data_IF_877915406260
#
_entry.id   IF_877915406260
#
_cell.length_a   1.000
_cell.length_b   1.000
_cell.length_c   1.000
_cell.angle_alpha   90.00
_cell.angle_beta   90.00
_cell.angle_gamma   90.00
#
_symmetry.space_group_name_H-M   'P 1'
#
loop_
_entity.id
_entity.type
_entity.pdbx_description
1 polymer ?
#
# COMPACT_ATOMS: atom_id res chain seq x y z
N UNK A 1 -27.02 1.53 -50.15
CA UNK A 1 -26.45 3.03 -49.70
C UNK A 1 -25.15 3.01 -50.36
N UNK A 2 -24.61 4.37 -50.00
CA UNK A 2 -23.15 3.80 -50.26
C UNK A 2 -22.56 4.72 -48.78
N UNK A 3 -20.93 3.70 -48.88
CA UNK A 3 -20.30 3.85 -47.31
C UNK A 3 -19.95 5.54 -47.48
N UNK A 4 -20.02 5.77 -45.86
CA UNK A 4 -19.57 7.30 -45.43
C UNK A 4 -17.91 7.83 -45.93
N UNK A 5 -18.14 9.10 -45.89
CA UNK A 5 -16.72 9.01 -45.84
C UNK A 5 -15.74 8.36 -45.15
N UNK A 6 -14.18 8.60 -45.14
CA UNK A 6 -13.46 7.17 -44.48
C UNK A 6 -13.44 7.70 -43.36
N UNK A 7 -13.09 9.41 -42.97
CA UNK A 7 -12.59 10.00 -41.74
C UNK A 7 -14.03 9.53 -41.10
N UNK A 8 -15.52 9.76 -41.66
CA UNK A 8 -17.10 9.45 -40.99
C UNK A 8 -16.77 7.97 -40.51
N UNK A 9 -16.53 7.19 -41.59
CA UNK A 9 -16.33 5.88 -41.35
C UNK A 9 -15.51 5.18 -39.74
N UNK A 10 -14.23 5.71 -39.86
CA UNK A 10 -13.42 5.50 -38.74
C UNK A 10 -13.57 5.75 -37.08
N UNK A 11 -14.16 7.29 -37.80
CA UNK A 11 -14.98 7.45 -36.00
C UNK A 11 -16.04 6.34 -35.84
N UNK A 12 -16.89 5.92 -36.75
CA UNK A 12 -18.04 4.85 -36.16
C UNK A 12 -16.84 3.76 -36.22
N UNK A 13 -16.31 3.35 -36.59
CA UNK A 13 -15.68 1.98 -35.94
C UNK A 13 -15.31 2.06 -34.62
N UNK A 14 -14.75 3.18 -34.48
CA UNK A 14 -13.71 3.62 -33.01
C UNK A 14 -14.81 3.41 -31.92
N UNK A 15 -16.00 4.11 -31.78
CA UNK A 15 -17.19 4.53 -30.88
C UNK A 15 -17.63 3.31 -30.77
N UNK A 16 -17.75 1.98 -31.85
CA UNK A 16 -19.13 1.02 -31.98
C UNK A 16 -18.38 -0.22 -32.08
N UNK A 17 -17.16 -0.16 -32.32
CA UNK A 17 -16.24 -1.89 -32.68
C UNK A 17 -14.52 -1.62 -32.24
N UNK A 18 -13.67 -1.01 -32.80
CA UNK A 18 -11.93 -0.91 -32.38
C UNK A 18 -11.72 0.55 -33.18
N UNK A 19 -10.63 0.42 -32.14
CA UNK A 19 -9.83 1.68 -32.18
C UNK A 19 -9.03 1.81 -33.61
N UNK A 20 -9.50 2.94 -34.57
CA UNK A 20 -9.17 3.22 -35.83
C UNK A 20 -7.79 4.40 -35.51
N UNK A 21 -6.39 3.80 -35.87
CA UNK A 21 -5.35 4.52 -35.54
C UNK A 21 -4.94 5.15 -36.33
N UNK A 22 -5.13 4.89 -37.64
CA UNK A 22 -4.60 5.37 -38.58
C UNK A 22 -5.53 5.57 -40.06
N UNK A 23 -5.76 6.26 -41.25
CA UNK A 23 -6.35 6.16 -42.34
C UNK A 23 -5.67 6.83 -43.57
N UNK A 24 -5.49 6.23 -44.66
CA UNK A 24 -3.83 6.66 -45.46
C UNK A 24 -4.83 6.62 -46.60
N UNK A 25 -4.36 7.46 -47.70
CA UNK A 25 -4.48 7.24 -49.29
C UNK A 25 -3.94 6.35 -49.96
N UNK A 26 -3.72 5.41 -50.48
CA UNK A 26 -2.48 4.53 -50.96
C UNK A 26 -3.40 3.89 -52.68
N UNK A 27 -2.94 4.44 -53.93
CA UNK A 27 -3.44 3.62 -55.11
C UNK A 27 -5.06 3.99 -55.47
N UNK A 28 -5.50 5.33 -54.71
CA UNK A 28 -6.98 5.64 -55.07
C UNK A 28 -7.42 4.94 -54.07
N UNK A 29 -7.90 4.21 -53.23
CA UNK A 29 -8.31 3.16 -52.17
C UNK A 29 -7.76 4.40 -50.67
N UNK A 30 -8.76 3.93 -49.60
CA UNK A 30 -8.29 4.23 -48.27
C UNK A 30 -8.68 2.97 -47.46
N UNK A 31 -7.00 3.02 -47.02
CA UNK A 31 -5.95 2.10 -46.05
C UNK A 31 -6.60 2.55 -44.73
N UNK A 32 -7.43 1.58 -44.12
CA UNK A 32 -7.25 1.73 -41.93
C UNK A 32 -6.60 0.84 -41.16
N UNK A 33 -5.77 1.29 -40.60
CA UNK A 33 -5.62 0.76 -39.37
C UNK A 33 -6.31 0.52 -38.03
N UNK A 34 -6.54 -0.93 -37.79
CA UNK A 34 -7.26 -1.46 -36.85
C UNK A 34 -6.88 -1.76 -35.76
N UNK A 35 -6.70 -1.16 -34.53
CA UNK A 35 -5.98 -1.80 -33.24
C UNK A 35 -7.40 -2.84 -33.19
N UNK A 36 -7.00 -4.16 -32.77
CA UNK A 36 -7.33 -5.36 -32.62
C UNK A 36 -7.51 -6.04 -31.04
N UNK A 37 -8.58 -5.21 -30.49
CA UNK A 37 -7.74 -5.88 -28.69
C UNK A 37 -8.34 -7.00 -28.82
N UNK A 38 -7.87 -8.06 -27.72
CA UNK A 38 -7.27 -9.54 -27.40
C UNK A 38 -8.90 -9.78 -27.38
N UNK A 39 -9.53 -9.38 -26.26
CA UNK A 39 -11.38 -10.04 -26.28
C UNK A 39 -12.11 -9.77 -27.75
N UNK A 40 -11.73 -9.55 -28.51
CA UNK A 40 -12.11 -8.90 -29.79
C UNK A 40 -11.39 -9.79 -31.44
N UNK A 41 -10.11 -10.25 -30.74
CA UNK A 41 -9.36 -11.13 -31.58
C UNK A 41 -10.42 -12.14 -32.82
N UNK A 42 -10.80 -12.79 -31.81
CA UNK A 42 -11.22 -13.69 -32.84
C UNK A 42 -12.42 -13.82 -33.54
N UNK A 43 -13.26 -12.45 -33.65
CA UNK A 43 -13.86 -12.23 -34.47
C UNK A 43 -13.71 -11.32 -35.55
N UNK A 44 -12.62 -10.73 -35.27
CA UNK A 44 -11.41 -9.88 -36.44
C UNK A 44 -10.66 -10.97 -36.83
N UNK A 45 -10.12 -12.25 -36.85
CA UNK A 45 -9.33 -13.14 -37.17
C UNK A 45 -8.94 -12.69 -38.86
N UNK A 46 -9.97 -12.54 -39.41
CA UNK A 46 -9.99 -12.51 -40.79
C UNK A 46 -10.95 -10.83 -41.18
N UNK A 47 -11.26 -10.18 -42.59
CA UNK A 47 -11.76 -9.58 -43.28
C UNK A 47 -13.32 -9.53 -43.24
N UNK A 48 -13.47 -10.67 -42.95
CA UNK A 48 -15.22 -10.67 -42.58
C UNK A 48 -15.79 -10.37 -41.24
N UNK A 49 -14.91 -10.25 -40.15
CA UNK A 49 -15.70 -9.54 -38.68
C UNK A 49 -15.54 -8.31 -38.98
N UNK A 50 -14.76 -7.56 -39.87
CA UNK A 50 -14.66 -6.16 -40.20
C UNK A 50 -15.58 -5.56 -41.21
N UNK A 51 -16.09 -6.18 -41.82
CA UNK A 51 -17.43 -6.34 -42.84
C UNK A 51 -18.47 -6.17 -42.11
N UNK A 52 -18.89 -7.56 -41.51
CA UNK A 52 -19.97 -7.53 -40.95
C UNK A 52 -20.26 -6.13 -39.21
N UNK A 53 -19.05 -6.00 -38.67
CA UNK A 53 -19.09 -4.99 -38.20
C UNK A 53 -19.61 -3.47 -38.41
N UNK A 54 -18.85 -3.44 -39.54
CA UNK A 54 -19.66 -1.80 -40.49
C UNK A 54 -21.07 -2.23 -41.04
N UNK A 55 -21.23 -3.20 -41.66
CA UNK A 55 -23.05 -3.95 -42.27
C UNK A 55 -23.67 -3.17 -41.12
N UNK A 56 -23.41 -3.79 -39.75
CA UNK A 56 -24.08 -3.85 -38.90
C UNK A 56 -24.20 -2.15 -37.93
N UNK A 57 -22.75 -1.78 -38.25
CA UNK A 57 -23.33 -0.02 -37.63
C UNK A 57 -23.92 0.58 -38.63
N UNK A 58 -23.67 0.63 -40.07
CA UNK A 58 -24.19 1.11 -41.14
C UNK A 58 -25.89 0.82 -41.30
N UNK A 59 -26.35 -0.40 -40.47
CA UNK A 59 -27.42 -1.15 -41.44
C UNK A 59 -27.49 -1.16 -42.41
N UNK A 60 -26.33 -1.56 -42.85
CA UNK A 60 -26.20 -2.56 -44.65
C UNK A 60 -26.46 -3.43 -44.63
N UNK A 61 -26.88 -4.36 -45.82
CA UNK A 61 -27.00 -5.86 -45.51
C UNK A 61 -24.74 -6.61 -46.42
N UNK A 62 -24.70 -7.05 -45.41
CA UNK A 62 -23.41 -7.74 -46.21
C UNK A 62 -23.67 -8.90 -47.23
N UNK A 63 -23.22 -9.28 -48.46
CA UNK A 63 -23.22 -10.24 -49.19
C UNK A 63 -21.51 -11.21 -48.84
N UNK A 64 -21.67 -11.45 -47.94
CA UNK A 64 -20.55 -12.45 -47.18
C UNK A 64 -21.09 -14.05 -47.63
N UNK A 65 -20.44 -14.79 -48.31
CA UNK A 65 -20.24 -16.30 -47.76
C UNK A 65 -19.24 -16.87 -46.80
N UNK A 66 -19.98 -17.21 -45.39
CA UNK A 66 -19.25 -17.60 -44.39
C UNK A 66 -19.38 -19.14 -44.46
N UNK A 67 -18.45 -19.70 -43.85
CA UNK A 67 -17.99 -21.37 -43.98
C UNK A 67 -19.46 -22.12 -43.21
N UNK A 68 -20.13 -22.93 -43.18
CA UNK A 68 -21.07 -23.78 -42.89
C UNK A 68 -20.76 -23.63 -40.96
N UNK A 69 -21.89 -22.96 -40.18
CA UNK A 69 -21.44 -23.04 -38.71
C UNK A 69 -21.98 -24.05 -38.19
N UNK A 70 -20.44 -24.32 -37.45
CA UNK A 70 -20.56 -25.90 -36.46
C UNK A 70 -21.90 -25.41 -34.96
N UNK A 71 -22.02 -26.41 -34.66
CA UNK A 71 -23.58 -26.06 -32.81
C UNK A 71 -23.28 -24.89 -32.51
N UNK A 72 -24.10 -24.11 -32.48
CA UNK A 72 -24.80 -22.86 -31.76
C UNK A 72 -24.40 -23.02 -30.24
N UNK A 73 -24.11 -22.22 -29.18
CA UNK A 73 -24.13 -22.39 -28.13
C UNK A 73 -25.02 -21.39 -28.16
N UNK A 74 -26.21 -21.72 -27.18
CA UNK A 74 -27.69 -21.08 -26.63
C UNK A 74 -27.42 -20.33 -25.49
N UNK A 75 -27.68 -18.48 -25.93
CA UNK A 75 -27.36 -18.05 -24.29
C UNK A 75 -28.69 -17.22 -24.37
N UNK A 76 -29.40 -17.46 -22.93
CA UNK A 76 -30.19 -17.13 -22.30
C UNK A 76 -30.53 -15.56 -21.79
N UNK A 77 -30.69 -14.85 -21.82
CA UNK A 77 -31.33 -13.41 -22.00
C UNK A 77 -32.38 -12.72 -21.32
N UNK A 78 -32.42 -12.38 -20.35
CA UNK A 78 -34.14 -11.37 -19.92
C UNK A 78 -34.36 -10.17 -20.70
N UNK A 79 -35.21 -9.78 -20.86
CA UNK A 79 -35.32 -8.08 -21.38
C UNK A 79 -35.06 -7.60 -20.68
N UNK A 80 -35.03 -7.68 -19.22
CA UNK A 80 -35.38 -7.17 -18.00
C UNK A 80 -33.48 -6.97 -17.89
N UNK A 81 -32.97 -7.42 -17.61
CA UNK A 81 -31.23 -8.03 -17.94
C UNK A 81 -30.54 -6.93 -18.38
N UNK A 82 -31.34 -5.97 -19.81
CA UNK A 82 -30.85 -5.23 -20.42
C UNK A 82 -30.84 -3.67 -20.08
N UNK A 83 -31.64 -3.49 -19.42
CA UNK A 83 -32.31 -2.24 -18.63
C UNK A 83 -31.99 -2.23 -17.22
N UNK A 84 -31.48 -3.43 -16.55
CA UNK A 84 -30.88 -3.52 -15.11
C UNK A 84 -29.43 -3.17 -15.44
N UNK A 85 -28.74 -3.39 -16.68
CA UNK A 85 -27.18 -3.64 -16.69
C UNK A 85 -26.81 -2.22 -17.49
N UNK A 86 -27.58 -2.28 -18.36
CA UNK A 86 -26.79 -0.88 -19.12
C UNK A 86 -28.09 0.47 -18.48
N UNK A 87 -28.24 0.44 -17.65
CA UNK A 87 -30.08 1.71 -17.05
C UNK A 87 -30.25 2.51 -18.38
N UNK A 88 -30.59 1.44 -19.32
CA UNK A 88 -31.68 2.01 -20.42
C UNK A 88 -32.18 1.11 -20.95
N UNK A 89 -33.67 1.84 -20.98
CA UNK A 89 -34.93 0.61 -22.11
C UNK A 89 -34.50 0.55 -23.27
N UNK A 90 -34.00 -0.16 -24.11
CA UNK A 90 -33.67 -0.46 -25.80
C UNK A 90 -35.21 -1.40 -25.79
N UNK A 91 -35.85 -1.00 -27.16
CA UNK A 91 -37.06 -1.36 -27.15
C UNK A 91 -36.73 -2.96 -27.57
N UNK A 92 -37.45 -4.15 -27.84
CA UNK A 92 -37.52 -5.40 -28.48
C UNK A 92 -37.34 -5.80 -29.71
N UNK A 93 -37.57 -4.91 -30.23
CA UNK A 93 -37.69 -4.93 -31.79
C UNK A 93 -36.16 -4.03 -32.04
N UNK A 94 -35.42 -3.56 -31.54
CA UNK A 94 -34.62 -2.64 -31.63
C UNK A 94 -33.37 -4.20 -31.04
N UNK A 95 -33.21 -4.43 -30.53
CA UNK A 95 -32.35 -5.51 -29.91
C UNK A 95 -32.58 -6.46 -30.42
N UNK A 96 -33.39 -7.60 -30.88
CA UNK A 96 -33.64 -8.45 -31.83
C UNK A 96 -32.81 -7.94 -33.41
N UNK A 97 -33.02 -7.19 -33.46
CA UNK A 97 -32.67 -6.17 -35.09
C UNK A 97 -31.13 -6.33 -35.03
N UNK A 98 -30.46 -5.63 -33.98
CA UNK A 98 -29.47 -5.50 -33.79
C UNK A 98 -28.23 -6.79 -33.80
N UNK A 99 -28.76 -7.74 -32.84
CA UNK A 99 -28.34 -9.35 -32.87
C UNK A 99 -28.24 -9.84 -34.11
N UNK A 100 -29.44 -10.32 -34.69
CA UNK A 100 -29.79 -10.21 -36.05
C UNK A 100 -28.48 -9.97 -36.97
N UNK A 101 -28.48 -8.44 -37.41
CA UNK A 101 -27.12 -7.61 -37.69
C UNK A 101 -26.17 -8.19 -37.59
N UNK A 102 -25.76 -8.51 -36.45
CA UNK A 102 -24.08 -9.15 -35.91
C UNK A 102 -24.06 -10.98 -36.09
N UNK A 103 -25.23 -11.34 -37.20
CA UNK A 103 -25.32 -12.53 -37.76
C UNK A 103 -25.90 -13.72 -36.39
N UNK A 104 -26.20 -13.24 -35.60
CA UNK A 104 -27.31 -13.99 -34.24
C UNK A 104 -28.65 -14.72 -34.83
N UNK A 105 -28.66 -16.24 -34.16
CA UNK A 105 -29.88 -16.13 -34.30
C UNK A 105 -30.71 -16.23 -33.16
N UNK A 106 -31.98 -15.80 -33.34
CA UNK A 106 -32.43 -14.83 -31.97
C UNK A 106 -34.11 -15.14 -32.30
N UNK A 107 -34.16 -16.15 -31.06
CA UNK A 107 -35.50 -16.51 -31.21
C UNK A 107 -36.44 -15.80 -29.59
N UNK A 108 -37.77 -15.05 -29.27
CA UNK A 108 -38.05 -14.69 -27.99
C UNK A 108 -39.10 -15.55 -27.73
N UNK A 109 -39.13 -16.15 -26.42
CA UNK A 109 -40.29 -16.67 -25.49
C UNK A 109 -40.23 -15.80 -24.50
N UNK A 110 -41.42 -15.22 -24.04
CA UNK A 110 -42.14 -14.31 -23.23
C UNK A 110 -41.19 -12.82 -22.73
N UNK A 111 -40.28 -13.33 -22.03
CA UNK A 111 -39.28 -11.84 -21.56
C UNK A 111 -37.88 -12.44 -21.91
N UNK A 112 -37.81 -13.28 -22.18
CA UNK A 112 -36.56 -14.32 -22.64
C UNK A 112 -35.79 -14.60 -24.47
N UNK A 113 -35.33 -13.87 -24.34
CA UNK A 113 -33.99 -13.74 -25.84
C UNK A 113 -33.14 -15.07 -26.01
N UNK A 114 -33.25 -16.12 -26.65
CA UNK A 114 -32.68 -17.11 -26.87
C UNK A 114 -31.51 -16.93 -28.13
N UNK A 115 -30.36 -16.23 -27.79
CA UNK A 115 -30.01 -15.99 -28.38
C UNK A 115 -28.56 -17.46 -29.00
N UNK A 116 -28.33 -17.74 -30.24
CA UNK A 116 -27.60 -18.53 -31.00
C UNK A 116 -26.33 -17.46 -31.26
N UNK A 117 -25.23 -17.87 -30.80
CA UNK A 117 -24.08 -17.08 -30.70
C UNK A 117 -23.11 -17.61 -32.34
N UNK A 118 -22.90 -16.90 -33.57
CA UNK A 118 -22.10 -17.36 -34.57
C UNK A 118 -20.75 -18.42 -34.01
N UNK A 119 -20.19 -19.39 -34.41
CA UNK A 119 -19.49 -20.60 -34.30
C UNK A 119 -18.22 -19.37 -34.33
N UNK A 120 -17.61 -18.69 -34.92
CA UNK A 120 -16.28 -17.81 -35.12
C UNK A 120 -16.59 -16.56 -33.78
N UNK A 121 -17.53 -16.42 -33.14
CA UNK A 121 -17.29 -15.96 -31.48
C UNK A 121 -17.59 -16.60 -30.15
N UNK A 122 -16.06 -17.33 -30.53
CA UNK A 122 -16.17 -18.12 -29.32
C UNK A 122 -16.06 -17.86 -27.92
N UNK A 123 -16.37 -16.21 -27.83
CA UNK A 123 -16.06 -15.24 -26.97
C UNK A 123 -17.57 -14.92 -26.26
N UNK A 124 -18.33 -15.29 -26.83
CA UNK A 124 -20.00 -14.88 -26.85
C UNK A 124 -20.37 -16.55 -25.69
N UNK A 125 -20.45 -16.50 -24.48
CA UNK A 125 -20.91 -17.65 -23.55
C UNK A 125 -21.74 -17.31 -22.60
N UNK A 126 -21.76 -15.57 -21.83
CA UNK A 126 -22.84 -15.51 -21.06
C UNK A 126 -23.38 -14.34 -21.43
N UNK A 127 -24.93 -13.96 -20.89
CA UNK A 127 -26.10 -12.79 -21.13
C UNK A 127 -25.28 -11.80 -20.99
N UNK A 128 -24.07 -11.44 -20.42
CA UNK A 128 -23.32 -9.90 -20.08
C UNK A 128 -22.83 -9.82 -21.77
N UNK A 129 -22.24 -10.84 -22.23
CA UNK A 129 -21.62 -10.69 -23.80
C UNK A 129 -22.45 -10.25 -24.87
N UNK A 130 -23.60 -10.91 -24.80
CA UNK A 130 -24.86 -10.71 -25.49
C UNK A 130 -25.20 -8.99 -25.22
N UNK A 131 -25.33 -8.89 -23.89
CA UNK A 131 -25.74 -7.36 -23.27
C UNK A 131 -24.85 -6.33 -24.03
N UNK A 132 -23.35 -6.71 -24.18
CA UNK A 132 -22.52 -5.86 -24.67
C UNK A 132 -22.50 -5.48 -26.35
N UNK A 133 -22.98 -6.87 -26.64
CA UNK A 133 -22.82 -6.68 -28.04
C UNK A 133 -24.44 -5.50 -28.85
N UNK A 134 -24.92 -5.69 -27.94
CA UNK A 134 -26.48 -4.72 -28.42
C UNK A 134 -25.69 -3.68 -27.84
N UNK A 135 -25.55 -3.08 -26.50
CA UNK A 135 -25.12 -2.06 -26.40
C UNK A 135 -24.22 -1.42 -27.47
N UNK A 136 -23.25 -2.13 -28.10
CA UNK A 136 -22.34 -1.08 -28.62
C UNK A 136 -22.71 -0.44 -30.13
N UNK A 137 -23.49 -1.23 -30.32
CA UNK A 137 -24.11 -0.93 -31.76
C UNK A 137 -25.30 -0.04 -31.49
N UNK A 138 -26.41 -0.48 -29.97
CA UNK A 138 -26.75 0.92 -30.03
C UNK A 138 -26.07 1.92 -29.67
N UNK A 139 -25.07 2.20 -29.07
CA UNK A 139 -24.44 3.51 -29.10
C UNK A 139 -24.63 3.79 -27.69
N UNK A 140 -23.22 3.76 -26.77
CA UNK A 140 -23.12 4.03 -25.87
C UNK A 140 -23.56 5.43 -24.98
N UNK A 141 -23.30 6.48 -26.22
CA UNK A 141 -23.82 8.00 -26.53
C UNK A 141 -24.93 8.46 -26.34
N UNK A 142 -26.25 7.03 -26.47
CA UNK A 142 -27.45 7.13 -26.32
C UNK A 142 -28.10 7.17 -25.16
N UNK A 143 -27.06 6.24 -23.84
CA UNK A 143 -27.55 5.90 -22.81
C UNK A 143 -26.92 7.19 -21.69
N UNK A 144 -28.21 7.59 -21.30
CA UNK A 144 -27.80 8.86 -20.52
C UNK A 144 -27.81 8.71 -18.87
N UNK A 145 -26.79 9.65 -19.42
CA UNK A 145 -25.91 9.09 -17.55
C UNK A 145 -27.26 9.40 -16.38
N UNK A 146 -26.92 8.61 -15.22
CA UNK A 146 -27.57 9.18 -14.67
C UNK A 146 -26.87 8.51 -12.72
N UNK A 147 -27.08 9.66 -12.05
CA UNK A 147 -26.17 10.18 -10.85
C UNK A 147 -26.92 9.02 -9.95
N UNK A 148 -26.00 7.94 -8.99
CA UNK A 148 -26.62 7.54 -8.33
C UNK A 148 -27.61 8.01 -7.01
N UNK A 149 -28.77 7.35 -7.25
CA UNK A 149 -29.59 7.64 -6.18
C UNK A 149 -29.23 6.65 -4.73
N UNK A 150 -29.26 7.39 -3.51
CA UNK A 150 -28.67 7.17 -2.39
C UNK A 150 -28.09 8.51 -1.29
N UNK A 151 -28.52 8.21 -0.30
CA UNK A 151 -27.87 9.52 0.62
C UNK A 151 -26.34 9.09 0.72
N UNK A 152 -25.51 10.37 0.46
CA UNK A 152 -23.75 10.16 0.21
C UNK A 152 -23.70 9.96 1.74
N UNK A 153 -23.08 8.61 2.45
CA UNK A 153 -22.68 8.73 3.47
C UNK A 153 -21.29 7.97 3.00
N UNK A 154 -20.35 8.79 3.82
CA UNK A 154 -18.80 8.85 3.30
C UNK A 154 -18.47 7.40 4.02
N UNK A 155 -17.61 6.67 3.69
CA UNK A 155 -17.26 5.59 3.55
C UNK A 155 -16.23 5.39 4.83
N UNK A 156 -16.42 4.57 6.21
CA UNK A 156 -15.83 4.76 7.28
C UNK A 156 -14.16 4.48 6.85
N UNK A 157 -13.16 5.76 7.26
CA UNK A 157 -12.22 5.65 7.46
C UNK A 157 -11.33 4.24 7.06
N UNK A 158 -10.17 3.71 6.43
CA UNK A 158 -9.42 2.34 6.49
C UNK A 158 -8.47 3.15 7.27
N UNK A 159 -8.19 2.29 8.58
CA UNK A 159 -7.08 3.19 9.66
C UNK A 159 -5.85 2.86 8.75
N UNK A 160 -5.60 1.28 8.68
CA UNK A 160 -4.01 1.35 7.69
C UNK A 160 -3.69 1.98 6.78
N UNK A 161 -4.51 2.34 5.42
CA UNK A 161 -4.45 3.31 4.38
C UNK A 161 -3.81 4.43 5.47
N UNK A 162 -4.57 4.79 6.07
CA UNK A 162 -4.66 6.18 6.80
C UNK A 162 -2.70 6.23 7.69
N UNK A 163 -2.89 5.61 8.68
CA UNK A 163 -1.66 5.42 9.29
C UNK A 163 -0.24 4.79 8.19
N UNK A 164 -0.45 4.25 7.48
CA UNK A 164 0.34 4.14 6.05
C UNK A 164 0.99 5.76 5.75
N UNK A 165 -0.26 6.06 5.69
CA UNK A 165 0.78 7.89 4.67
C UNK A 165 1.11 8.61 6.04
N UNK A 166 0.78 8.20 7.36
CA UNK A 166 1.42 9.28 8.08
C UNK A 166 3.04 8.69 8.31
N UNK A 167 3.16 7.35 8.64
CA UNK A 167 4.55 6.71 8.43
C UNK A 167 5.24 6.73 7.55
N UNK A 168 4.75 7.09 6.26
CA UNK A 168 5.36 7.61 5.42
C UNK A 168 6.10 8.88 5.19
N UNK A 169 4.86 9.68 5.47
CA UNK A 169 5.64 11.04 5.50
C UNK A 169 6.58 11.50 6.87
N UNK A 170 6.57 10.74 7.43
CA UNK A 170 7.18 10.52 9.33
C UNK A 170 9.18 10.69 8.55
N UNK A 171 8.84 8.78 7.86
CA UNK A 171 9.68 8.86 7.56
C UNK A 171 10.53 9.67 6.35
N UNK A 172 9.54 10.20 5.42
CA UNK A 172 10.29 11.00 4.45
C UNK A 172 10.82 12.31 5.09
N UNK A 173 10.48 12.97 6.17
CA UNK A 173 10.55 13.89 7.05
C UNK A 173 11.98 13.68 7.74
N UNK A 174 11.89 12.29 8.17
CA UNK A 174 13.35 11.97 8.62
C UNK A 174 14.61 11.79 7.45
N UNK A 175 14.50 12.03 6.28
CA UNK A 175 15.52 12.07 5.36
C UNK A 175 15.16 10.72 4.33
N UNK A 176 14.56 9.69 4.68
CA UNK A 176 14.37 8.77 4.23
C UNK A 176 13.88 8.72 3.08
N UNK A 177 13.98 8.23 1.81
CA UNK A 177 13.38 7.68 0.15
C UNK A 177 12.81 6.46 -0.06
N UNK A 178 11.30 6.01 0.03
CA UNK A 178 10.72 5.46 -0.35
C UNK A 178 11.15 4.93 -1.72
N UNK A 179 11.21 3.33 -1.66
CA UNK A 179 11.51 2.40 -2.78
C UNK A 179 10.17 1.35 -2.31
N UNK A 180 10.03 0.30 -3.51
CA UNK A 180 9.09 0.08 -4.10
C UNK A 180 9.55 -1.36 -4.87
N UNK A 181 9.86 -2.25 -3.90
CA UNK A 181 10.35 -3.85 -4.73
C UNK A 181 9.22 -4.83 -5.04
N UNK A 182 10.16 -5.72 -5.44
CA UNK A 182 8.90 -6.73 -6.03
C UNK A 182 8.61 -7.54 -5.41
N UNK A 183 7.34 -8.31 -4.86
CA UNK A 183 7.05 -9.05 -3.80
C UNK A 183 7.58 -10.45 -4.21
N UNK A 184 8.53 -10.79 -5.26
CA UNK A 184 8.75 -11.92 -5.74
C UNK A 184 10.27 -11.99 -5.00
N UNK A 185 10.35 -13.00 -4.95
CA UNK A 185 12.31 -13.78 -4.33
C UNK A 185 12.91 -15.02 -4.79
N UNK A 186 13.84 -15.21 -4.36
CA UNK A 186 14.83 -16.09 -5.07
C UNK A 186 14.43 -17.51 -4.09
N UNK A 187 14.22 -17.15 -2.81
CA UNK A 187 13.82 -17.86 -1.63
C UNK A 187 12.71 -17.39 -0.57
N UNK A 188 11.69 -18.42 0.17
CA UNK A 188 10.66 -17.58 0.83
C UNK A 188 9.57 -19.09 1.61
N UNK A 189 8.81 -19.15 2.00
CA UNK A 189 7.95 -20.31 2.66
C UNK A 189 6.57 -20.46 1.48
N UNK A 190 6.57 -19.59 0.61
CA UNK A 190 5.48 -19.91 -0.71
C UNK A 190 6.01 -19.70 -1.50
N UNK A 191 6.07 -20.46 -2.21
CA UNK A 191 6.42 -21.45 -3.85
C UNK A 191 5.29 -20.29 -5.03
N UNK A 192 5.35 -20.08 -6.05
CA UNK A 192 4.76 -19.76 -7.00
C UNK A 192 4.61 -21.01 -7.77
N UNK A 193 2.93 -21.42 -8.36
CA UNK A 193 2.99 -22.88 -8.94
C UNK A 193 3.49 -22.38 -10.65
N UNK A 194 3.32 -21.50 -10.73
CA UNK A 194 4.18 -20.89 -12.28
C UNK A 194 4.69 -19.71 -12.38
N UNK A 195 5.61 -19.52 -11.87
CA UNK A 195 6.66 -18.52 -11.93
C UNK A 195 7.07 -17.86 -12.93
N UNK A 196 7.38 -16.50 -13.07
CA UNK A 196 7.80 -16.05 -14.12
C UNK A 196 9.53 -16.15 -14.41
N UNK A 197 10.19 -16.90 -13.58
CA UNK A 197 11.44 -17.16 -13.47
C UNK A 197 12.22 -17.67 -12.29
N UNK A 198 13.54 -18.39 -12.40
CA UNK A 198 13.63 -19.36 -11.51
C UNK A 198 14.20 -18.27 -10.23
N UNK A 199 14.41 -16.93 -10.05
CA UNK A 199 14.85 -16.16 -9.21
C UNK A 199 13.92 -15.61 -8.90
N UNK A 200 12.43 -15.45 -9.17
CA UNK A 200 10.69 -15.35 -8.48
C UNK A 200 10.09 -16.09 -8.70
N UNK A 201 10.95 -16.98 -8.15
CA UNK A 201 10.27 -18.82 -7.51
C UNK A 201 8.92 -18.84 -6.26
N UNK A 202 9.28 -17.73 -5.36
CA UNK A 202 8.84 -17.72 -4.07
C UNK A 202 8.34 -15.87 -3.93
N UNK A 203 7.54 -16.29 -2.52
CA UNK A 203 6.80 -14.75 -2.68
C UNK A 203 8.17 -14.54 -1.20
N UNK A 204 8.54 -12.93 -0.86
CA UNK A 204 9.14 -12.32 0.18
C UNK A 204 8.61 -12.91 1.17
N UNK A 205 9.49 -12.48 2.23
CA UNK A 205 9.37 -13.14 3.84
C UNK A 205 9.47 -11.72 4.45
N UNK A 206 10.11 -10.71 3.87
CA UNK A 206 11.05 -9.86 4.91
C UNK A 206 11.38 -8.75 3.80
N UNK A 207 10.94 -7.67 4.05
CA UNK A 207 11.35 -6.33 3.52
C UNK A 207 13.09 -6.07 3.02
N UNK A 208 13.94 -6.69 4.60
CA UNK A 208 15.42 -6.65 4.59
C UNK A 208 16.36 -7.11 3.18
N UNK A 209 15.83 -8.18 2.65
CA UNK A 209 16.82 -8.51 1.35
C UNK A 209 16.25 -7.62 0.57
N UNK A 210 15.31 -7.00 0.17
CA UNK A 210 15.36 -6.01 -1.14
C UNK A 210 15.54 -4.48 -0.76
N UNK A 211 15.66 -4.21 0.25
CA UNK A 211 16.36 -2.93 0.89
C UNK A 211 17.96 -2.97 1.04
N UNK A 212 18.58 -4.14 1.51
CA UNK A 212 20.15 -4.41 0.94
C UNK A 212 20.43 -4.41 -0.45
N UNK A 213 19.74 -5.22 -1.40
CA UNK A 213 20.07 -5.04 -2.60
C UNK A 213 19.88 -4.14 -3.37
N UNK A 214 18.95 -2.93 -2.94
CA UNK A 214 18.98 -1.68 -3.60
C UNK A 214 19.89 -0.93 -2.87
N UNK A 215 20.26 -0.58 -1.39
CA UNK A 215 21.59 -0.50 -1.08
C UNK A 215 23.23 -0.67 -1.76
N UNK A 216 23.20 -1.78 -2.25
CA UNK A 216 24.40 -2.50 -2.35
C UNK A 216 24.43 -1.84 -3.87
N UNK A 217 22.97 -1.90 -4.79
CA UNK A 217 23.16 -1.14 -6.08
C UNK A 217 23.54 0.49 -6.18
N UNK A 218 23.10 0.99 -5.21
CA UNK A 218 22.76 2.30 -5.29
C UNK A 218 24.12 3.48 -4.65
N UNK A 219 24.77 2.16 -3.81
CA UNK A 219 26.17 2.84 -3.39
C UNK A 219 27.20 2.85 -4.14
N UNK A 220 26.97 2.77 -5.36
CA UNK A 220 27.94 2.96 -6.90
C UNK A 220 28.19 4.38 -6.97
N UNK A 221 26.86 4.82 -6.36
CA UNK A 221 26.23 6.20 -6.68
C UNK A 221 26.31 7.58 -5.59
N UNK A 222 25.52 7.06 -4.79
CA UNK A 222 25.63 7.91 -3.62
C UNK A 222 26.13 7.42 -2.58
N UNK A 223 26.51 8.13 -2.11
CA UNK A 223 27.40 8.15 -0.78
C UNK A 223 26.49 7.91 0.78
N UNK A 224 25.28 8.38 0.49
CA UNK A 224 24.48 8.21 1.49
C UNK A 224 23.11 7.76 1.49
N UNK A 225 22.83 7.12 1.85
CA UNK A 225 21.59 5.95 1.03
C UNK A 225 20.84 5.74 2.80
N UNK A 226 19.51 6.35 2.51
CA UNK A 226 18.46 6.29 3.35
C UNK A 226 16.86 5.43 2.40
N UNK A 227 16.98 4.65 2.89
CA UNK A 227 15.64 4.11 2.13
C UNK A 227 14.71 3.25 3.21
N UNK A 228 13.35 3.24 2.88
CA UNK A 228 12.35 2.33 3.39
C UNK A 228 11.59 1.69 2.45
N UNK A 229 10.66 0.73 2.82
CA UNK A 229 9.62 0.46 2.11
C UNK A 229 8.89 -0.01 3.23
N UNK A 230 7.22 0.51 2.73
CA UNK A 230 6.55 -0.25 3.24
C UNK A 230 5.76 -1.24 2.04
N UNK A 231 5.57 -2.49 2.38
CA UNK A 231 4.98 -3.72 1.30
C UNK A 231 4.91 -4.52 2.23
N UNK A 232 4.05 -5.65 1.13
CA UNK A 232 3.57 -6.82 1.74
C UNK A 232 4.87 -8.02 2.20
N UNK A 233 4.64 -8.56 2.75
CA UNK A 233 5.68 -9.75 3.20
C UNK A 233 4.20 -11.12 3.26
N UNK A 234 5.01 -12.18 3.13
CA UNK A 234 4.58 -13.84 2.95
C UNK A 234 5.21 -14.64 3.94
N UNK A 235 5.69 -14.44 5.22
CA UNK A 235 5.77 -15.80 6.19
C UNK A 235 5.02 -16.69 6.19
N UNK A 236 5.62 -17.73 6.66
CA UNK A 236 4.33 -18.84 6.93
C UNK A 236 3.19 -18.59 7.90
N UNK A 237 3.45 -17.65 8.41
CA UNK A 237 2.61 -17.28 9.38
C UNK A 237 1.38 -16.83 8.66
N UNK A 238 1.42 -16.39 7.72
CA UNK A 238 0.18 -15.13 6.42
C UNK A 238 0.76 -14.13 5.96
N UNK A 239 -0.20 -13.38 4.94
CA UNK A 239 0.21 -12.58 4.22
C UNK A 239 0.30 -11.18 5.52
N UNK A 240 1.14 -10.32 5.41
CA UNK A 240 0.66 -8.65 6.97
C UNK A 240 1.89 -7.71 5.53
N UNK A 241 1.77 -6.80 6.45
CA UNK A 241 2.16 -5.48 5.75
C UNK A 241 3.03 -5.34 6.36
N UNK A 242 4.23 -4.66 6.08
CA UNK A 242 5.68 -4.83 6.81
C UNK A 242 6.34 -2.82 6.29
N UNK A 243 6.82 -2.40 7.46
CA UNK A 243 7.70 -1.31 7.09
C UNK A 243 8.75 -1.38 8.07
N UNK A 244 10.05 -1.64 6.59
CA UNK A 244 11.10 -1.68 6.56
C UNK A 244 11.93 -0.73 6.17
N UNK A 245 13.29 -0.19 7.15
CA UNK A 245 14.42 1.08 6.74
C UNK A 245 15.56 0.62 6.88
N UNK A 246 16.14 1.13 6.19
CA UNK A 246 17.76 0.50 6.17
C UNK A 246 18.76 1.99 6.05
N UNK A 247 19.44 2.87 6.44
CA UNK A 247 20.80 2.83 6.38
C UNK A 247 22.20 3.09 6.03
N UNK A 248 22.72 3.32 5.23
CA UNK A 248 24.32 2.72 4.80
C UNK A 248 25.71 3.43 5.70
N UNK A 249 24.88 4.52 6.49
CA UNK A 249 26.25 4.94 7.54
C UNK A 249 25.29 4.87 8.82
N UNK A 250 24.14 5.11 8.79
CA UNK A 250 23.58 5.09 10.78
C UNK A 250 23.90 4.05 11.49
N UNK A 251 24.25 3.88 12.70
CA UNK A 251 24.16 2.89 13.61
C UNK A 251 23.66 2.43 14.47
N UNK A 252 23.18 1.64 15.11
CA UNK A 252 22.05 0.97 15.79
C UNK A 252 21.41 2.57 16.71
N UNK A 253 22.00 3.39 17.02
CA UNK A 253 21.48 4.45 17.96
C UNK A 253 20.63 5.33 16.65
N UNK A 254 21.14 5.78 15.74
CA UNK A 254 20.71 6.46 14.72
C UNK A 254 19.76 6.04 14.56
N UNK A 255 19.53 4.20 14.36
CA UNK A 255 18.66 3.60 13.65
C UNK A 255 17.08 3.51 14.59
N UNK A 256 17.49 3.69 16.45
CA UNK A 256 16.31 3.49 17.28
C UNK A 256 16.32 4.47 17.46
N UNK A 257 16.91 5.73 17.07
CA UNK A 257 16.11 7.51 17.19
C UNK A 257 15.50 7.56 15.83
N UNK A 258 15.62 6.78 14.98
CA UNK A 258 14.27 6.74 13.77
C UNK A 258 13.18 6.19 13.93
N UNK A 259 13.15 4.95 14.78
CA UNK A 259 12.15 4.35 15.05
C UNK A 259 11.33 4.58 16.48
N UNK A 260 12.11 5.31 17.11
CA UNK A 260 11.50 5.93 18.49
C UNK A 260 10.66 7.76 17.99
N UNK A 261 11.10 8.23 16.68
CA UNK A 261 10.97 9.25 15.85
C UNK A 261 9.36 8.54 15.12
N UNK A 262 9.37 7.29 14.62
CA UNK A 262 8.26 6.91 14.06
C UNK A 262 7.40 6.54 14.59
N UNK A 263 7.24 5.63 15.76
CA UNK A 263 6.45 5.32 17.03
C UNK A 263 5.76 6.25 17.87
N UNK A 264 6.43 7.08 18.06
CA UNK A 264 5.59 8.45 18.78
C UNK A 264 5.18 9.47 18.02
N UNK A 265 5.83 9.61 16.46
CA UNK A 265 4.49 10.16 15.29
C UNK A 265 3.59 9.60 14.99
N UNK A 266 3.37 8.31 15.23
CA UNK A 266 2.18 7.59 15.26
C UNK A 266 1.34 7.30 16.71
N UNK A 267 1.92 8.22 17.60
CA UNK A 267 0.78 8.45 18.89
C UNK A 267 1.24 6.86 19.92
N UNK A 268 2.28 6.08 19.53
CA UNK A 268 3.22 4.96 20.24
C UNK A 268 3.77 5.26 21.19
N UNK A 269 3.29 5.99 22.54
CA UNK A 269 4.52 6.09 23.61
C UNK A 269 4.69 4.85 24.29
N UNK A 270 3.68 4.02 24.60
CA UNK A 270 4.03 3.06 25.68
C UNK A 270 4.58 1.73 24.89
N UNK A 271 6.29 1.61 24.70
CA UNK A 271 7.05 0.75 24.07
C UNK A 271 8.58 0.48 24.51
N UNK A 272 9.00 -0.64 24.51
CA UNK A 272 9.88 -0.77 25.43
C UNK A 272 10.77 -1.60 24.18
N UNK A 273 12.64 -1.76 24.48
CA UNK A 273 13.23 -2.29 23.37
C UNK A 273 13.75 -3.21 24.47
N UNK A 274 13.86 -4.67 23.94
CA UNK A 274 14.28 -6.16 24.77
C UNK A 274 15.45 -6.60 23.69
N UNK A 275 16.92 -6.58 25.07
CA UNK A 275 18.00 -6.64 24.15
C UNK A 275 17.96 -8.41 24.09
N UNK A 276 18.80 -8.74 23.01
CA UNK A 276 19.12 -10.15 22.42
C UNK A 276 20.49 -10.52 23.14
N UNK A 277 21.08 -9.71 23.62
CA UNK A 277 22.63 -9.98 23.95
C UNK A 277 23.15 -9.63 22.71
N UNK A 278 23.15 -9.11 21.77
CA UNK A 278 24.58 -8.55 21.20
C UNK A 278 24.04 -7.14 21.32
N UNK A 279 24.65 -6.30 21.73
CA UNK A 279 24.31 -4.54 21.63
C UNK A 279 24.12 -3.81 20.38
N UNK A 280 23.75 -4.24 19.63
CA UNK A 280 23.63 -3.65 18.35
C UNK A 280 22.20 -4.48 18.32
N UNK A 281 21.31 -5.27 18.26
CA UNK A 281 19.75 -5.76 17.71
C UNK A 281 19.11 -5.81 19.20
N UNK A 282 17.85 -5.12 18.76
CA UNK A 282 16.77 -5.35 19.88
C UNK A 282 15.59 -5.80 19.65
N UNK A 283 14.57 -6.34 19.93
CA UNK A 283 13.72 -6.50 19.35
C UNK A 283 12.20 -5.12 20.38
N UNK A 284 11.52 -4.25 19.66
CA UNK A 284 10.56 -3.71 19.95
C UNK A 284 9.17 -4.28 20.40
N UNK A 285 9.00 -3.95 22.01
CA UNK A 285 7.59 -4.43 22.12
C UNK A 285 6.76 -3.26 22.67
N UNK A 286 5.43 -4.31 22.39
CA UNK A 286 4.71 -3.00 23.08
C UNK A 286 3.30 -4.22 23.66
N UNK A 287 2.96 -3.47 24.97
CA UNK A 287 2.04 -4.67 25.68
C UNK A 287 2.44 -6.03 25.68
N UNK A 288 3.95 -6.11 25.57
CA UNK A 288 4.64 -7.58 26.06
C UNK A 288 4.81 -8.32 24.64
N UNK A 289 4.26 -7.91 23.50
CA UNK A 289 4.39 -8.14 22.26
C UNK A 289 5.07 -7.79 21.53
N UNK A 290 6.11 -8.66 20.61
CA UNK A 290 7.33 -8.19 19.67
C UNK A 290 6.34 -7.66 18.70
N UNK A 291 7.06 -6.25 17.96
CA UNK A 291 6.22 -5.64 16.81
C UNK A 291 6.89 -5.74 15.91
N UNK A 292 8.52 -5.60 16.07
CA UNK A 292 9.26 -5.44 15.14
C UNK A 292 11.18 -5.60 15.92
N UNK A 293 11.57 -5.15 15.14
CA UNK A 293 13.43 -5.72 15.39
C UNK A 293 14.09 -4.67 15.04
N UNK A 294 15.07 -3.79 15.42
CA UNK A 294 16.30 -2.86 14.90
C UNK A 294 17.54 -3.81 15.18
N UNK A 295 17.93 -3.96 13.86
CA UNK A 295 19.37 -4.28 13.42
C UNK A 295 20.57 -2.92 13.45
N UNK A 296 22.01 -3.72 13.22
CA UNK A 296 22.75 -1.96 13.37
C UNK A 296 22.42 -1.06 12.29
N UNK A 297 21.88 -1.26 11.69
CA UNK A 297 21.69 0.02 10.19
C UNK A 297 20.39 -0.28 9.77
N UNK A 298 19.44 -1.15 10.31
CA UNK A 298 17.75 -1.45 9.51
C UNK A 298 17.32 -1.83 11.32
N UNK A 299 15.65 -1.73 10.27
CA UNK A 299 14.64 -2.11 11.23
C UNK A 299 13.45 -2.98 10.01
N UNK A 300 12.75 -3.09 10.40
CA UNK A 300 11.70 -3.94 10.12
C UNK A 300 10.70 -4.04 11.22
N UNK A 301 9.25 -3.65 11.27
CA UNK A 301 7.61 -3.54 12.07
C UNK A 301 7.11 -4.50 11.15
N UNK A 302 6.21 -5.39 11.82
CA UNK A 302 4.69 -5.44 11.53
C UNK A 302 3.70 -3.74 11.59
N UNK A 303 3.34 -3.74 10.13
CA UNK A 303 2.62 -2.39 10.51
C UNK A 303 1.16 -2.73 10.38
N UNK A 304 0.80 -3.93 9.67
CA UNK A 304 -0.51 -4.20 10.76
C UNK A 304 -1.09 -4.00 11.85
N UNK A 305 0.19 -4.73 12.58
CA UNK A 305 -0.02 -4.12 14.20
C UNK A 305 0.62 -2.60 14.50
N UNK A 306 1.52 -1.49 14.14
CA UNK A 306 1.37 -0.81 14.25
C UNK A 306 0.15 0.70 14.19
N UNK A 307 -0.58 0.03 13.01
CA UNK A 307 -1.80 0.69 12.61
C UNK A 307 -2.67 0.51 13.76
N UNK A 308 -2.89 -0.48 14.04
CA UNK A 308 -4.06 -0.96 15.25
C UNK A 308 -3.71 -0.16 16.44
N UNK A 309 -2.22 -0.28 16.81
CA UNK A 309 -2.12 0.76 18.27
C UNK A 309 -1.88 1.78 17.88
N UNK A 310 -1.58 2.55 16.75
CA UNK A 310 -1.58 3.76 16.50
C UNK A 310 -2.86 4.81 16.56
N UNK A 311 -2.13 6.13 17.75
CA UNK A 311 -3.56 6.67 17.68
C UNK A 311 -3.42 8.36 17.28
N UNK A 312 -4.09 9.15 16.99
CA UNK A 312 -4.26 10.64 16.76
C UNK A 312 -4.41 11.62 17.87
N UNK A 313 -5.27 10.90 18.80
CA UNK A 313 -5.43 12.30 20.19
C UNK A 313 -4.17 12.31 20.45
N UNK A 314 -4.36 13.47 20.60
CA UNK A 314 -3.33 14.45 21.44
C UNK A 314 -3.67 15.35 22.44
N UNK A 315 -4.19 14.69 23.75
CA UNK A 315 -4.22 15.55 25.07
C UNK A 315 -3.67 16.77 24.79
N UNK A 316 -3.89 17.85 25.30
CA UNK A 316 -3.41 19.31 25.18
C UNK A 316 -3.08 19.29 26.88
N UNK A 317 -1.71 19.34 26.47
CA UNK A 317 -0.73 19.55 27.99
C UNK A 317 -0.28 21.05 28.00
N UNK A 318 -0.99 21.67 28.99
CA UNK A 318 -0.70 23.42 28.55
C UNK A 318 1.05 23.57 29.20
N UNK A 319 2.18 24.08 28.76
CA UNK A 319 3.40 24.27 28.75
C UNK A 319 3.53 24.84 30.35
N UNK A 320 4.18 24.81 31.35
CA UNK A 320 4.43 25.40 32.61
C UNK A 320 5.26 26.73 31.80
N UNK A 321 4.51 27.80 33.00
CA UNK A 321 4.51 29.12 33.23
C UNK A 321 6.31 29.25 34.03
N UNK A 322 6.35 28.20 34.54
CA UNK A 322 7.37 28.20 36.04
C UNK A 322 8.54 27.54 34.87
N UNK A 323 9.94 27.97 35.85
CA UNK A 323 10.98 27.90 34.92
C UNK A 323 11.42 26.44 35.83
N UNK A 324 12.14 25.94 34.94
CA UNK A 324 12.54 24.53 35.28
C UNK A 324 14.17 24.79 35.89
N UNK A 325 14.65 23.74 36.86
CA UNK A 325 15.64 23.30 37.48
C UNK A 325 16.68 22.42 37.35
N UNK A 326 17.73 22.63 36.12
CA UNK A 326 18.71 21.15 36.14
C UNK A 326 19.38 20.76 36.84
N UNK A 327 19.83 19.51 37.47
CA UNK A 327 20.56 19.05 37.90
C UNK A 327 21.50 17.47 37.47
N UNK A 328 22.71 18.02 37.05
CA UNK A 328 23.18 16.61 36.87
C UNK A 328 23.88 15.70 37.99
N UNK A 329 24.32 14.53 37.45
CA UNK A 329 24.53 13.25 38.16
C UNK A 329 25.06 12.54 37.47
N UNK A 330 25.86 11.84 38.11
CA UNK A 330 26.99 10.95 37.73
C UNK A 330 27.13 9.81 38.41
N UNK A 331 26.85 8.60 37.40
CA UNK A 331 26.96 7.13 38.84
C UNK A 331 27.45 6.37 37.90
N UNK A 332 28.13 5.71 38.89
CA UNK A 332 29.54 4.41 38.68
C UNK A 332 28.88 3.29 38.45
N UNK A 333 28.93 2.55 37.43
CA UNK A 333 27.94 1.41 37.45
C UNK A 333 29.11 -0.11 37.19
N UNK A 334 28.63 -0.85 37.66
CA UNK A 334 29.53 -2.10 36.35
C UNK A 334 29.65 -1.70 35.05
N UNK A 335 30.51 -2.57 34.20
CA UNK A 335 30.52 -2.54 32.94
C UNK A 335 29.14 -3.10 31.95
N UNK A 336 28.70 -3.81 32.90
CA UNK A 336 27.81 -4.80 31.87
C UNK A 336 26.35 -4.15 32.49
N UNK A 337 26.27 -3.01 33.85
CA UNK A 337 24.72 -2.69 33.50
C UNK A 337 24.04 -2.06 32.75
N UNK A 338 22.76 -2.32 32.59
CA UNK A 338 22.00 -1.21 31.83
C UNK A 338 21.88 -0.34 32.28
N UNK A 339 21.62 0.82 31.37
CA UNK A 339 21.70 2.66 31.39
C UNK A 339 19.69 3.06 32.03
N UNK A 340 19.27 1.75 31.30
CA UNK A 340 17.72 1.86 31.88
C UNK A 340 17.73 1.66 33.47
N UNK A 341 18.53 0.70 33.84
CA UNK A 341 18.30 0.28 35.22
C UNK A 341 18.77 1.61 35.88
N UNK A 342 19.30 2.10 35.75
CA UNK A 342 19.77 3.84 36.38
C UNK A 342 18.92 4.47 36.38
N UNK A 343 18.20 4.53 35.30
CA UNK A 343 17.22 5.29 34.97
C UNK A 343 15.92 5.15 35.84
N UNK A 344 15.30 4.13 35.82
CA UNK A 344 14.55 3.75 36.58
C UNK A 344 14.63 3.87 38.39
N UNK A 345 15.37 3.78 38.76
CA UNK A 345 15.85 4.04 39.69
C UNK A 345 15.70 5.84 40.14
N UNK A 346 16.25 6.33 38.81
CA UNK A 346 16.13 7.79 39.23
C UNK A 346 14.46 8.45 38.47
N UNK A 347 14.66 7.69 37.96
CA UNK A 347 12.42 8.23 37.69
C UNK A 347 11.50 7.88 38.73
N UNK A 348 11.63 6.72 39.30
CA UNK A 348 10.68 6.04 39.78
C UNK A 348 10.85 7.03 41.45
N UNK A 349 11.99 7.26 41.63
CA UNK A 349 12.73 7.79 43.17
C UNK A 349 12.20 9.84 43.07
N UNK A 350 12.72 10.29 41.72
CA UNK A 350 12.39 11.28 41.44
C UNK A 350 10.78 12.18 41.47
N UNK A 351 10.36 10.83 41.19
CA UNK A 351 8.32 11.14 40.97
C UNK A 351 8.16 12.32 39.77
N UNK A 352 6.80 12.39 40.03
CA UNK A 352 6.13 13.80 38.95
C UNK A 352 7.10 15.13 38.81
N UNK A 353 7.76 15.06 39.48
CA UNK A 353 8.66 16.60 39.11
C UNK A 353 9.83 16.57 38.44
N UNK A 354 10.50 15.36 38.37
CA UNK A 354 10.90 15.08 37.02
C UNK A 354 10.73 15.28 35.77
N UNK A 355 10.66 15.98 34.80
CA UNK A 355 9.72 15.72 33.35
C UNK A 355 10.77 15.50 32.24
N UNK A 356 12.30 15.63 32.47
CA UNK A 356 12.76 14.68 31.32
C UNK A 356 14.32 14.42 31.85
N UNK A 357 14.50 13.29 31.42
CA UNK A 357 16.52 12.48 31.74
C UNK A 357 17.08 12.57 30.64
N UNK A 358 18.21 13.23 30.69
CA UNK A 358 19.40 13.17 29.29
C UNK A 358 20.55 12.84 30.11
N UNK A 359 20.95 11.47 29.28
CA UNK A 359 22.62 10.81 29.57
C UNK A 359 22.86 11.60 28.49
N UNK A 360 23.95 12.45 28.69
CA UNK A 360 24.73 13.28 27.93
C UNK A 360 26.21 12.91 28.06
N UNK A 361 26.65 12.34 28.71
CA UNK A 361 28.28 11.37 28.71
C UNK A 361 28.20 9.98 29.16
N UNK A 362 28.64 8.88 28.40
CA UNK A 362 29.40 7.51 29.19
C UNK A 362 30.70 7.58 29.14
N UNK A 363 31.40 7.42 30.44
CA UNK A 363 32.77 7.53 30.52
C UNK A 363 33.08 6.06 30.94
N UNK A 364 33.85 4.68 29.91
CA UNK A 364 34.07 3.68 30.14
C UNK A 364 35.67 3.83 31.22
N UNK A 365 35.87 2.46 31.82
CA UNK A 365 37.65 2.42 32.34
C UNK A 365 37.77 0.96 32.51
N UNK A 366 38.50 0.13 32.51
CA UNK A 366 38.30 -1.51 32.68
C UNK A 366 37.81 -2.12 33.76
N UNK A 367 37.17 -1.60 34.56
CA UNK A 367 36.75 -1.78 35.62
C UNK A 367 35.01 -1.74 36.07
N UNK A 368 34.61 0.01 35.76
CA UNK A 368 33.46 0.25 35.76
C UNK A 368 33.26 1.29 34.59
N UNK A 369 31.86 1.62 33.94
CA UNK A 369 31.60 2.66 33.62
C UNK A 369 30.77 3.56 34.30
N UNK A 370 30.80 4.98 34.04
CA UNK A 370 30.36 6.12 35.03
C UNK A 370 28.97 6.85 33.88
N UNK A 371 28.16 6.82 34.08
CA UNK A 371 26.82 7.22 33.39
C UNK A 371 26.44 8.55 33.62
N UNK A 372 26.65 9.67 33.37
CA UNK A 372 25.98 10.93 33.43
C UNK A 372 25.11 11.65 33.01
N UNK A 373 24.03 12.04 33.70
CA UNK A 373 22.78 12.49 33.32
C UNK A 373 22.29 14.43 33.92
N UNK A 374 21.95 14.68 32.66
CA UNK A 374 20.87 15.79 33.20
C UNK A 374 19.72 15.30 33.56
N UNK A 375 19.13 16.04 34.97
CA UNK A 375 18.10 15.60 35.62
C UNK A 375 17.22 17.66 35.51
N UNK A 376 15.64 17.71 34.58
CA UNK A 376 15.33 18.43 34.56
C UNK A 376 13.91 18.67 35.56
N UNK A 377 13.82 19.26 36.13
CA UNK A 377 12.91 19.11 37.45
C UNK A 377 12.02 20.38 36.98
N UNK A 378 10.60 20.55 36.75
CA UNK A 378 9.57 21.59 36.95
C UNK A 378 8.26 20.97 37.39
N UNK A 379 7.39 22.42 37.86
CA UNK A 379 6.18 22.24 38.26
C UNK A 379 5.04 22.88 37.25
N UNK A 380 3.85 22.36 37.34
CA UNK A 380 2.97 23.42 36.26
C UNK A 380 2.18 24.12 37.23
N UNK A 381 2.63 24.13 38.93
CA UNK A 381 1.43 24.92 39.49
C UNK A 381 2.91 25.83 40.33
N UNK A 382 3.74 26.20 40.74
CA UNK A 382 5.03 27.26 41.08
C UNK A 382 6.33 26.60 40.81
N UNK A 383 7.21 27.98 40.94
CA UNK A 383 8.40 27.46 41.15
C UNK A 383 9.21 27.00 42.39
N UNK A 384 9.94 26.13 41.23
CA UNK A 384 10.37 25.29 42.47
C UNK A 384 11.65 25.90 43.40
N UNK A 385 12.17 25.91 44.57
CA UNK A 385 13.04 26.13 44.92
C UNK A 385 14.35 25.02 44.81
N UNK A 386 15.31 25.51 44.89
CA UNK A 386 16.83 24.29 45.08
C UNK A 386 16.40 24.09 46.44
N UNK A 387 16.29 23.94 47.60
CA UNK A 387 16.17 23.16 49.00
C UNK A 387 14.95 22.09 48.45
N UNK A 388 13.85 22.13 47.37
CA UNK A 388 12.74 21.37 47.11
C UNK A 388 13.37 20.13 46.62
N UNK A 389 14.19 20.69 45.60
CA UNK A 389 14.88 19.97 43.93
C UNK A 389 16.03 19.24 44.62
N UNK A 390 16.55 20.09 45.92
CA UNK A 390 17.66 19.42 46.52
C UNK A 390 17.64 17.94 47.12
N UNK A 391 16.22 18.14 48.17
CA UNK A 391 15.56 17.41 48.45
C UNK A 391 15.34 15.77 47.93
N UNK A 392 15.05 16.47 46.71
CA UNK A 392 14.81 14.95 46.03
C UNK A 392 16.05 14.61 45.22
N UNK A 393 17.28 15.48 45.07
CA UNK A 393 18.44 14.55 44.15
C UNK A 393 18.83 13.69 45.96
N UNK A 394 18.97 13.87 47.02
CA UNK A 394 19.43 13.31 48.44
C UNK A 394 18.96 11.55 48.22
N UNK A 395 17.39 12.19 47.78
CA UNK A 395 16.45 10.47 48.18
C UNK A 395 17.28 9.73 46.91
N UNK A 396 17.25 10.50 45.75
CA UNK A 396 17.75 9.82 44.40
C UNK A 396 19.31 9.08 44.78
N UNK A 397 20.17 9.75 45.43
CA UNK A 397 21.24 9.07 45.94
C UNK A 397 21.60 8.51 46.91
N UNK A 398 20.17 8.22 47.58
CA UNK A 398 20.22 7.40 48.77
C UNK A 398 19.96 5.99 48.13
N UNK A 399 18.99 6.48 47.29
CA UNK A 399 18.52 5.11 46.04
C UNK A 399 19.44 4.40 45.17
N UNK A 400 20.15 5.10 44.60
CA UNK A 400 21.29 4.68 43.95
C UNK A 400 22.38 4.24 44.93
N UNK A 401 22.98 4.45 45.52
CA UNK A 401 23.64 4.05 47.24
C UNK A 401 23.25 2.65 47.31
N UNK A 402 21.99 2.72 47.54
CA UNK A 402 21.50 0.84 47.94
C UNK A 402 21.86 -0.09 47.46
N UNK A 403 22.56 0.11 46.37
CA UNK A 403 22.97 -1.33 45.31
C UNK A 403 24.69 -0.90 45.47
N UNK A 404 25.24 -2.13 46.20
CA UNK A 404 26.30 -2.51 46.33
C UNK A 404 27.30 -2.16 45.80
N UNK A 405 27.06 -1.92 44.45
CA UNK A 405 28.20 -2.02 43.66
C UNK A 405 27.68 -0.66 42.71
N UNK A 406 27.33 0.36 43.39
CA UNK A 406 26.41 1.63 42.81
C UNK A 406 27.44 2.98 43.80
N UNK A 407 27.93 3.94 42.64
CA UNK A 407 28.43 4.92 43.14
C UNK A 407 28.01 6.40 42.75
N UNK A 408 27.51 7.12 43.26
CA UNK A 408 27.56 8.21 43.04
C UNK A 408 28.54 9.17 42.76
N UNK A 409 29.13 9.89 41.95
CA UNK A 409 30.14 10.92 41.62
C UNK A 409 29.82 12.14 42.09
N UNK A 410 30.11 12.41 43.30
CA UNK A 410 29.99 13.97 43.53
C UNK A 410 30.58 14.71 43.48
#
# INVERSE_FOLDING_TARGET
KKLPVPEKLAELLTMHSQEVDSVETKNGDFEFEVKILPNRAYDYINYFGVIRDISAILNLEAKISLPEPKEREIIFVKESDFEKILGAQIPEKEISEILKRLGMEVAKKEDVFSVGAPSERPDLKIKEDIIQEVARIYGYDKIKEKIPEGLLVPPKRNDTYFFASVAKNIMAGLGFSEVYNYSFAKNGDRELQNPPSQDKKFLRTNLAEGLSANVKENSKYFKDIKIFELGKIFPASGERLALGAISNKADFYEMKGVADALLNGLGIDDFFYKDHGDNRVAEVHIDGKAIGRIDTNSFEFDFDELARLADESAEYAPISKYPAIVRDIAVFVPLNEKVENVLDIIENTAGKLLVETDLFDIYENNERKSLAFHLIFQSTEKTLTDEEVNAIMEKIFAAIEANDDWEVRR
#
